data_IF_190255303447
#
_entry.id   IF_190255303447
#
_cell.length_a   1.000
_cell.length_b   1.000
_cell.length_c   1.000
_cell.angle_alpha   90.00
_cell.angle_beta   90.00
_cell.angle_gamma   90.00
#
_symmetry.space_group_name_H-M   'P 1'
#
loop_
_entity.id
_entity.type
_entity.pdbx_description
1 polymer ?
#
# COMPACT_ATOMS: atom_id res chain seq x y z
N UNK A 1 -37.21 7.32 7.87
CA UNK A 1 -35.71 7.03 8.51
C UNK A 1 -34.81 7.04 7.46
N UNK A 2 -33.78 7.95 7.29
CA UNK A 2 -32.70 7.79 6.66
C UNK A 2 -32.07 6.77 5.91
N UNK A 3 -32.62 6.78 4.71
CA UNK A 3 -31.75 5.78 3.88
C UNK A 3 -30.50 6.22 3.29
N UNK A 4 -30.01 7.46 3.71
CA UNK A 4 -28.49 7.87 3.30
C UNK A 4 -27.48 7.39 4.22
N UNK A 5 -27.82 7.26 5.17
CA UNK A 5 -26.82 6.90 6.38
C UNK A 5 -26.53 5.15 6.07
N UNK A 6 -27.27 3.89 5.73
CA UNK A 6 -27.34 3.04 5.62
C UNK A 6 -26.75 2.82 4.03
N UNK A 7 -27.07 3.63 3.04
CA UNK A 7 -26.68 3.79 1.78
C UNK A 7 -24.83 4.17 1.82
N UNK A 8 -24.57 4.59 3.04
CA UNK A 8 -22.87 5.42 3.50
C UNK A 8 -22.48 4.44 4.07
N UNK A 9 -23.08 3.44 4.70
CA UNK A 9 -22.18 2.34 5.71
C UNK A 9 -22.48 1.23 4.76
N UNK A 10 -23.44 0.98 3.87
CA UNK A 10 -23.70 -0.01 3.06
C UNK A 10 -22.04 -0.02 2.16
N UNK A 11 -21.93 1.38 1.52
CA UNK A 11 -20.94 1.40 0.67
C UNK A 11 -19.55 1.24 1.75
N UNK A 12 -19.25 2.27 2.75
CA UNK A 12 -17.96 1.89 3.19
C UNK A 12 -17.76 0.29 3.46
N UNK A 13 -18.56 -0.31 3.69
CA UNK A 13 -18.39 -1.73 4.09
C UNK A 13 -17.89 -2.75 3.22
N UNK A 14 -19.13 -2.70 2.01
CA UNK A 14 -18.87 -2.88 0.76
C UNK A 14 -17.39 -2.75 0.55
N UNK A 15 -16.89 -1.50 0.34
CA UNK A 15 -15.65 -0.90 0.00
C UNK A 15 -14.07 -1.62 0.56
N UNK A 16 -14.94 -1.87 2.09
CA UNK A 16 -13.86 -2.48 3.11
C UNK A 16 -13.34 -4.11 2.80
N UNK A 17 -14.59 -4.56 2.35
CA UNK A 17 -15.26 -6.35 1.82
C UNK A 17 -13.88 -6.44 0.56
N UNK A 18 -14.12 -5.51 -0.23
CA UNK A 18 -13.75 -5.81 -1.61
C UNK A 18 -12.12 -5.43 -1.50
N UNK A 19 -12.01 -4.81 -0.64
CA UNK A 19 -10.00 -4.16 -0.27
C UNK A 19 -9.52 -5.75 0.64
N UNK A 20 -10.22 -6.32 1.31
CA UNK A 20 -10.12 -7.63 2.14
C UNK A 20 -10.05 -8.58 1.27
N UNK A 21 -10.90 -8.64 -0.15
CA UNK A 21 -10.79 -9.37 -1.15
C UNK A 21 -9.39 -9.53 -2.00
N UNK A 22 -9.47 -8.19 -2.37
CA UNK A 22 -7.94 -7.84 -3.33
C UNK A 22 -6.89 -8.25 -2.73
N UNK A 23 -7.13 -7.94 -1.63
CA UNK A 23 -5.29 -8.39 -0.61
C UNK A 23 -5.79 -9.86 -0.34
N UNK A 24 -6.44 -10.67 -0.15
CA UNK A 24 -6.62 -12.04 -0.14
C UNK A 24 -5.95 -12.63 -1.51
N UNK A 25 -6.90 -12.09 -2.56
CA UNK A 25 -6.91 -13.05 -3.43
C UNK A 25 -4.70 -12.39 -4.27
N UNK A 26 -4.74 -11.39 -3.93
CA UNK A 26 -2.70 -11.20 -4.24
C UNK A 26 -2.07 -11.77 -2.96
N UNK A 27 -2.74 -12.21 -2.10
CA UNK A 27 -1.98 -12.63 -1.17
C UNK A 27 -1.85 -14.00 -1.26
N UNK A 28 -3.02 -14.51 -1.57
CA UNK A 28 -3.18 -16.04 -2.31
C UNK A 28 -2.44 -16.77 -3.12
N UNK A 29 -2.38 -15.60 -4.39
CA UNK A 29 -1.48 -15.51 -6.04
C UNK A 29 0.06 -15.40 -5.44
N UNK A 30 0.27 -14.38 -4.13
CA UNK A 30 1.58 -13.90 -3.79
C UNK A 30 2.13 -15.66 -2.91
N UNK A 31 1.30 -16.22 -2.22
CA UNK A 31 1.72 -17.02 -1.16
C UNK A 31 1.91 -18.26 -2.09
N UNK A 32 1.25 -18.50 -3.08
CA UNK A 32 1.43 -19.35 -4.30
C UNK A 32 3.02 -19.20 -4.78
N UNK A 33 3.28 -18.14 -5.65
CA UNK A 33 4.22 -17.72 -5.81
C UNK A 33 5.37 -17.76 -5.15
N UNK A 34 5.07 -16.98 -3.76
CA UNK A 34 5.88 -17.04 -2.63
C UNK A 34 6.38 -18.27 -2.12
N UNK A 35 5.56 -19.36 -2.22
CA UNK A 35 5.69 -21.09 -2.10
C UNK A 35 7.02 -21.12 -3.38
N UNK A 36 6.60 -21.29 -4.62
CA UNK A 36 8.08 -21.42 -5.38
C UNK A 36 8.96 -20.55 -5.36
N UNK A 37 8.83 -19.26 -5.28
CA UNK A 37 9.79 -18.53 -4.84
C UNK A 37 10.60 -18.86 -3.58
N UNK A 38 10.17 -19.15 -2.79
CA UNK A 38 10.65 -20.05 -1.30
C UNK A 38 11.49 -21.51 -1.90
N UNK A 39 11.01 -21.95 -2.52
CA UNK A 39 11.75 -23.04 -3.23
C UNK A 39 12.96 -22.52 -3.86
N UNK A 40 12.68 -21.60 -4.69
CA UNK A 40 14.09 -21.28 -5.88
C UNK A 40 14.78 -20.33 -4.48
N UNK A 41 14.00 -19.51 -3.59
CA UNK A 41 15.17 -18.85 -2.74
C UNK A 41 15.71 -19.22 -1.39
N UNK A 42 15.11 -20.64 -0.77
CA UNK A 42 16.56 -21.63 0.22
C UNK A 42 17.29 -21.46 -0.65
N UNK A 43 17.49 -21.17 -1.74
CA UNK A 43 19.07 -20.77 -2.60
C UNK A 43 19.76 -20.17 -2.61
N UNK A 44 19.09 -18.86 -1.27
CA UNK A 44 19.87 -17.56 -1.20
C UNK A 44 19.50 -16.51 0.30
N UNK A 45 20.45 -16.26 0.65
CA UNK A 45 20.14 -16.45 2.04
C UNK A 45 19.16 -15.23 2.86
N UNK A 46 18.79 -15.63 4.32
CA UNK A 46 18.07 -14.63 4.66
C UNK A 46 18.25 -13.48 5.70
N UNK A 47 19.44 -13.38 5.70
CA UNK A 47 20.03 -11.79 6.13
C UNK A 47 19.79 -11.19 5.50
N UNK A 48 19.95 -11.40 3.75
CA UNK A 48 19.50 -10.05 2.54
C UNK A 48 18.47 -9.76 2.94
N UNK A 49 17.22 -10.73 3.08
CA UNK A 49 15.58 -10.06 3.52
C UNK A 49 15.52 -9.12 4.73
N UNK A 50 16.20 -9.15 5.56
CA UNK A 50 15.82 -8.75 6.98
C UNK A 50 16.77 -7.01 6.67
N UNK A 51 17.58 -7.15 6.18
CA UNK A 51 18.02 -6.04 5.77
C UNK A 51 17.40 -5.43 4.32
N UNK A 52 16.88 -5.56 3.73
CA UNK A 52 16.20 -4.81 2.91
C UNK A 52 14.81 -4.34 3.67
N UNK A 53 14.12 -4.91 4.59
CA UNK A 53 13.03 -4.92 5.43
C UNK A 53 13.49 -3.42 6.15
N UNK A 54 14.48 -3.53 6.54
CA UNK A 54 14.91 -2.26 7.40
C UNK A 54 15.19 -1.38 7.22
N UNK A 55 16.26 -1.04 5.45
CA UNK A 55 16.40 0.13 4.56
C UNK A 55 15.11 0.69 4.06
N UNK A 56 14.18 -0.27 3.84
CA UNK A 56 12.55 0.40 2.95
C UNK A 56 12.14 1.01 4.52
N UNK A 57 12.24 0.45 5.71
CA UNK A 57 11.49 1.21 6.87
C UNK A 57 12.12 2.76 7.40
N UNK A 58 13.36 2.35 6.86
CA UNK A 58 14.41 3.65 6.87
C UNK A 58 13.66 4.76 6.14
N UNK A 59 13.54 4.42 4.56
CA UNK A 59 13.46 5.31 3.37
C UNK A 59 11.89 5.87 3.77
N UNK A 60 11.01 5.12 3.97
CA UNK A 60 9.66 5.26 4.80
C UNK A 60 9.73 6.38 5.58
N UNK A 61 10.60 6.51 6.75
CA UNK A 61 10.56 7.01 7.89
C UNK A 61 11.46 8.71 7.23
N UNK A 62 11.87 9.18 6.07
CA UNK A 62 12.25 10.75 5.55
C UNK A 62 11.35 11.24 4.80
N UNK A 63 9.93 10.34 4.60
CA UNK A 63 8.77 10.98 4.12
C UNK A 63 8.27 11.95 4.40
N UNK A 64 7.61 12.99 4.14
CA UNK A 64 6.50 13.62 5.21
C UNK A 64 5.09 12.48 5.67
N UNK A 65 4.77 13.17 6.48
CA UNK A 65 3.36 12.24 7.13
C UNK A 65 2.81 12.25 6.04
N UNK A 66 2.21 12.73 5.76
CA UNK A 66 1.09 12.58 4.24
C UNK A 66 1.69 11.70 3.51
N UNK A 67 2.49 12.16 2.66
CA UNK A 67 2.76 11.36 1.87
C UNK A 67 3.28 9.53 2.51
N UNK A 68 3.72 9.57 3.10
CA UNK A 68 3.87 8.28 4.02
C UNK A 68 2.69 7.73 3.94
N UNK A 69 1.89 8.45 4.77
CA UNK A 69 0.13 7.54 5.17
C UNK A 69 -0.03 7.36 3.48
N UNK A 70 -0.56 8.23 2.55
CA UNK A 70 -0.69 8.01 1.05
C UNK A 70 0.12 6.45 0.86
N UNK A 71 1.27 6.78 0.78
CA UNK A 71 2.39 5.42 -0.39
C UNK A 71 1.98 3.70 0.79
N UNK A 72 1.73 3.87 2.48
CA UNK A 72 1.22 2.51 3.08
C UNK A 72 -0.11 2.45 2.27
N UNK A 73 -1.19 3.33 2.26
CA UNK A 73 -2.29 3.06 2.28
C UNK A 73 -2.61 2.59 0.81
N UNK A 74 -2.06 3.00 -0.32
CA UNK A 74 -1.87 2.45 -1.58
C UNK A 74 -1.04 0.90 -1.70
N UNK A 75 0.19 1.39 -1.69
CA UNK A 75 0.84 0.16 -1.78
C UNK A 75 1.15 -0.96 -0.38
N UNK A 76 0.82 -1.25 0.74
CA UNK A 76 0.56 -1.71 2.04
C UNK A 76 -0.90 -2.21 1.88
N UNK A 77 -1.58 -1.35 2.08
CA UNK A 77 -3.02 -1.80 2.73
C UNK A 77 -3.80 -2.20 1.01
N UNK A 78 -3.35 -1.53 -0.19
CA UNK A 78 -3.93 -1.92 -1.39
C UNK A 78 -5.42 -1.20 -1.93
N UNK A 79 -5.22 0.06 -0.61
CA UNK A 79 -6.69 0.91 -1.20
C UNK A 79 -6.24 1.61 -2.46
N UNK A 80 -7.05 2.12 -2.70
CA UNK A 80 -7.57 2.42 -4.63
C UNK A 80 -7.60 4.16 -4.41
N UNK A 81 -7.00 5.00 -5.66
CA UNK A 81 -7.19 5.94 -5.39
C UNK A 81 -8.35 6.91 -5.20
N UNK A 82 -9.72 6.39 -5.30
CA UNK A 82 -10.99 6.39 -5.22
C UNK A 82 -10.99 6.54 -3.42
N UNK A 83 -10.86 5.19 -2.87
CA UNK A 83 -10.89 4.84 -1.71
C UNK A 83 -10.01 5.97 -0.82
N UNK A 84 -8.78 6.57 -1.17
CA UNK A 84 -8.25 6.92 -0.36
C UNK A 84 -8.41 8.58 -0.25
N UNK A 85 -9.07 9.22 -1.45
CA UNK A 85 -9.58 10.32 -2.09
C UNK A 85 -10.72 10.65 -1.14
N UNK A 86 -11.49 9.64 -0.97
CA UNK A 86 -12.66 9.63 -0.54
C UNK A 86 -12.52 9.56 0.93
N UNK A 87 -11.44 9.12 1.71
CA UNK A 87 -10.98 8.92 3.27
C UNK A 87 -10.21 10.02 3.70
N UNK A 88 -9.36 10.65 3.11
CA UNK A 88 -8.11 11.62 3.29
C UNK A 88 -8.74 13.10 3.64
N UNK A 89 -10.04 12.65 2.22
CA UNK A 89 -11.06 14.34 1.50
C UNK A 89 -10.16 15.41 0.74
N UNK A 90 -8.81 14.58 -0.24
CA UNK A 90 -8.81 14.98 -1.23
C UNK A 90 -9.18 14.77 -2.13
N UNK A 91 -8.93 15.42 -3.79
CA UNK A 91 -9.16 14.64 -4.88
C UNK A 91 -8.18 13.76 -5.18
N UNK A 92 -8.72 12.84 -6.53
CA UNK A 92 -8.60 11.71 -6.98
C UNK A 92 -7.05 12.51 -7.61
N UNK A 93 -7.19 13.30 -8.40
CA UNK A 93 -5.87 14.42 -9.12
C UNK A 93 -4.60 14.67 -7.89
N UNK A 94 -5.26 15.06 -6.72
CA UNK A 94 -4.12 15.61 -5.42
C UNK A 94 -3.56 14.34 -5.07
N UNK A 95 -4.46 12.55 -4.97
CA UNK A 95 -4.09 11.73 -4.59
C UNK A 95 -2.71 11.30 -5.72
N UNK A 96 -3.18 11.32 -7.04
CA UNK A 96 -2.31 11.38 -7.99
C UNK A 96 -0.91 11.59 -7.73
N UNK A 97 -0.55 12.94 -8.02
CA UNK A 97 0.21 13.55 -7.60
C UNK A 97 0.84 13.88 -6.39
N UNK A 98 0.39 13.56 -5.57
CA UNK A 98 1.47 13.09 -4.32
C UNK A 98 1.93 11.71 -4.18
N UNK A 99 0.93 10.51 -4.14
CA UNK A 99 1.94 9.46 -5.26
C UNK A 99 2.71 9.90 -5.62
N UNK A 100 2.52 9.98 -6.72
CA UNK A 100 3.75 10.78 -7.70
C UNK A 100 5.27 11.36 -7.06
N UNK A 101 4.45 12.44 -6.27
CA UNK A 101 6.07 12.67 -5.60
C UNK A 101 6.59 11.86 -4.50
N UNK A 102 5.60 10.95 -3.77
CA UNK A 102 6.42 10.09 -2.80
C UNK A 102 7.27 9.00 -3.51
N UNK A 103 6.96 8.80 -4.32
CA UNK A 103 7.61 7.80 -5.63
C UNK A 103 9.41 8.74 -6.12
N UNK A 104 9.11 9.85 -6.23
CA UNK A 104 10.25 10.68 -6.52
C UNK A 104 11.62 10.37 -5.21
N UNK A 105 10.67 10.95 -4.54
CA UNK A 105 11.29 11.41 -3.22
C UNK A 105 12.10 9.84 -2.53
N UNK A 106 11.00 8.52 -2.90
CA UNK A 106 11.61 7.71 -2.11
C UNK A 106 13.11 7.04 -3.27
N UNK A 107 12.91 7.52 -4.15
CA UNK A 107 14.00 7.03 -5.44
C UNK A 107 15.14 7.88 -5.26
N UNK A 108 14.95 9.28 -5.04
CA UNK A 108 16.35 10.19 -4.30
C UNK A 108 16.53 9.67 -3.25
N UNK A 109 16.26 9.32 -2.17
CA UNK A 109 16.64 9.03 -0.81
C UNK A 109 17.35 7.54 -0.80
N UNK A 110 16.65 6.83 -2.17
CA UNK A 110 17.25 5.34 -1.95
C UNK A 110 18.48 5.24 -2.78
N UNK A 111 18.88 6.52 -3.94
CA UNK A 111 19.85 6.91 -4.60
C UNK A 111 21.24 7.48 -3.67
N UNK A 112 20.69 8.29 -2.65
CA UNK A 112 21.71 8.56 -1.78
C UNK A 112 22.35 7.71 -0.27
N UNK A 113 21.42 6.60 -0.13
CA UNK A 113 21.68 5.93 0.99
C UNK A 113 22.47 4.25 0.48
#
# INVERSE_FOLDING_TARGET
GEPAVETWIARKTASAVRRVFRRQNTRRSLKHELQLALQLRAAGAPEARLDARGRLHRLLGHLPEDLRRLVVLYHHEGWTHQEISADVGISLSTVSKQLALARRMLRDLAERT
#
